data_IF_773011637898
#
_entry.id   IF_773011637898
#
_cell.length_a   1.000
_cell.length_b   1.000
_cell.length_c   1.000
_cell.angle_alpha   90.00
_cell.angle_beta   90.00
_cell.angle_gamma   90.00
#
_symmetry.space_group_name_H-M   'P 1'
#
loop_
_entity.id
_entity.type
_entity.pdbx_description
1 polymer ?
#
# COMPACT_ATOMS: atom_id res chain seq x y z
N UNK A 1 25.78 -0.54 -34.54
CA UNK A 1 25.97 0.02 -33.35
C UNK A 1 25.01 1.50 -32.54
N UNK A 2 25.08 2.26 -33.49
CA UNK A 2 23.98 3.50 -33.20
C UNK A 2 22.72 3.22 -33.13
N UNK A 3 21.86 2.31 -33.96
CA UNK A 3 20.70 2.14 -33.86
C UNK A 3 20.28 1.40 -32.63
N UNK A 4 20.97 0.13 -32.03
CA UNK A 4 20.84 -0.60 -30.92
C UNK A 4 20.98 0.68 -29.78
N UNK A 5 21.78 1.32 -29.52
CA UNK A 5 21.41 2.25 -28.21
C UNK A 5 20.55 3.50 -28.03
N UNK A 6 19.93 3.20 -29.43
CA UNK A 6 18.80 4.56 -29.59
C UNK A 6 17.31 2.98 -29.33
N UNK A 7 17.35 1.69 -29.59
CA UNK A 7 16.21 1.15 -29.35
C UNK A 7 16.35 1.54 -27.68
N UNK A 8 17.39 0.53 -27.51
CA UNK A 8 17.57 0.49 -26.04
C UNK A 8 17.69 1.69 -24.91
N UNK A 9 18.00 2.28 -25.56
CA UNK A 9 17.28 4.22 -24.98
C UNK A 9 15.52 4.18 -24.77
N UNK A 10 15.07 3.79 -25.75
CA UNK A 10 13.47 3.87 -25.71
C UNK A 10 12.86 3.10 -25.31
N UNK A 11 13.24 2.01 -24.91
CA UNK A 11 13.06 0.72 -23.53
C UNK A 11 13.44 0.98 -22.56
N UNK A 12 14.33 1.40 -22.18
CA UNK A 12 14.71 2.41 -21.04
C UNK A 12 14.10 3.51 -20.43
N UNK A 13 13.75 4.98 -21.28
CA UNK A 13 12.60 5.50 -20.82
C UNK A 13 11.43 4.54 -20.74
N UNK A 14 10.59 3.61 -21.11
CA UNK A 14 9.85 2.80 -21.27
C UNK A 14 9.85 2.08 -19.81
N UNK A 15 10.70 1.70 -19.33
CA UNK A 15 10.76 0.97 -18.10
C UNK A 15 10.91 2.11 -17.08
N UNK A 16 11.25 3.87 -17.06
CA UNK A 16 11.13 4.34 -16.00
C UNK A 16 9.94 4.61 -15.92
N UNK A 17 8.94 5.11 -17.04
CA UNK A 17 7.53 5.34 -16.63
C UNK A 17 6.63 4.08 -16.67
N UNK A 18 7.14 2.59 -16.65
CA UNK A 18 6.28 1.77 -16.09
C UNK A 18 6.36 1.78 -14.69
N UNK A 19 7.76 1.56 -14.53
CA UNK A 19 8.31 1.61 -13.17
C UNK A 19 7.07 2.84 -12.20
N UNK A 20 7.58 3.83 -12.46
CA UNK A 20 6.78 5.02 -11.71
C UNK A 20 5.46 4.88 -11.96
N UNK A 21 4.00 4.62 -13.04
CA UNK A 21 3.18 4.79 -13.39
C UNK A 21 2.25 3.96 -12.55
N UNK A 22 3.47 2.43 -12.64
CA UNK A 22 2.42 0.99 -12.17
C UNK A 22 3.26 1.24 -10.80
N UNK A 23 4.44 0.80 -10.42
CA UNK A 23 5.20 0.33 -9.18
C UNK A 23 5.01 1.03 -8.23
N UNK A 24 5.14 2.34 -8.41
CA UNK A 24 4.98 3.90 -7.14
C UNK A 24 3.58 4.16 -7.63
N UNK A 25 2.71 3.58 -8.36
CA UNK A 25 1.43 4.21 -8.68
C UNK A 25 0.90 6.00 -8.65
N UNK A 26 1.96 6.32 -9.57
CA UNK A 26 2.38 7.84 -10.38
C UNK A 26 2.65 8.53 -9.34
N UNK A 27 2.66 9.65 -9.41
CA UNK A 27 3.30 11.03 -8.33
C UNK A 27 2.11 11.01 -7.17
N UNK A 28 1.01 10.70 -7.34
CA UNK A 28 -0.12 10.79 -6.13
C UNK A 28 0.55 9.71 -4.79
N UNK A 29 1.07 8.22 -5.72
CA UNK A 29 1.35 7.10 -4.80
C UNK A 29 2.35 7.26 -3.98
N UNK A 30 3.65 8.43 -4.86
CA UNK A 30 4.78 8.60 -4.20
C UNK A 30 4.23 9.73 -3.07
N UNK A 31 3.60 10.36 -3.50
CA UNK A 31 3.04 11.21 -2.21
C UNK A 31 2.75 11.05 -1.35
N UNK A 32 1.53 9.95 -0.97
CA UNK A 32 0.54 9.35 -0.28
C UNK A 32 1.86 8.11 0.23
N UNK A 33 3.08 7.70 -0.33
CA UNK A 33 4.53 6.95 0.71
C UNK A 33 5.26 8.14 1.25
N UNK A 34 5.36 8.78 0.81
CA UNK A 34 6.09 9.81 1.78
C UNK A 34 5.07 10.88 3.01
N UNK A 35 4.05 10.70 3.08
CA UNK A 35 3.30 11.27 3.98
C UNK A 35 3.05 10.23 5.13
N UNK A 36 3.01 8.86 4.87
CA UNK A 36 3.10 7.52 5.41
C UNK A 36 4.18 7.39 6.48
N UNK A 37 5.22 7.32 5.37
CA UNK A 37 6.68 7.79 6.29
C UNK A 37 6.86 8.59 7.03
N UNK A 38 6.07 9.47 7.27
CA UNK A 38 6.04 10.81 7.55
C UNK A 38 5.46 11.11 8.89
N UNK A 39 4.56 10.59 9.06
CA UNK A 39 3.43 10.50 9.94
C UNK A 39 3.00 9.45 10.94
N UNK A 40 3.53 8.22 10.22
CA UNK A 40 2.84 6.73 10.49
C UNK A 40 4.16 5.97 10.91
N UNK A 41 4.80 5.59 10.05
CA UNK A 41 6.43 5.41 10.20
C UNK A 41 7.08 5.63 11.78
N UNK A 42 7.45 6.97 11.11
CA UNK A 42 8.46 8.04 12.20
C UNK A 42 7.62 7.94 13.65
N UNK A 43 6.62 8.53 13.61
CA UNK A 43 5.60 8.48 14.73
C UNK A 43 6.20 7.00 15.51
N UNK A 44 5.41 6.04 14.54
CA UNK A 44 5.46 4.72 15.41
C UNK A 44 6.77 3.87 15.58
N UNK A 45 8.04 4.63 14.99
CA UNK A 45 9.31 4.36 15.90
C UNK A 45 9.95 5.21 16.45
N UNK A 46 9.74 6.28 17.20
CA UNK A 46 10.23 7.63 17.50
C UNK A 46 9.49 7.82 19.09
N UNK A 47 8.14 7.57 18.71
CA UNK A 47 7.09 8.22 19.91
C UNK A 47 6.47 7.18 20.94
N UNK A 48 7.14 6.86 21.92
CA UNK A 48 6.46 6.01 22.97
C UNK A 48 5.03 6.00 23.45
N UNK A 49 4.28 7.13 22.95
CA UNK A 49 2.90 7.38 22.86
C UNK A 49 2.25 7.31 21.88
N UNK A 50 2.79 6.27 20.59
CA UNK A 50 2.21 6.26 19.21
C UNK A 50 1.02 5.26 19.30
N UNK A 51 -0.62 6.17 19.30
CA UNK A 51 -1.73 5.58 19.00
C UNK A 51 -1.81 4.86 17.74
N UNK A 52 -1.93 3.78 17.84
CA UNK A 52 -2.90 2.88 16.65
C UNK A 52 -3.86 3.36 15.71
N UNK A 53 -4.58 4.47 16.58
CA UNK A 53 -5.92 4.99 15.91
C UNK A 53 -5.27 5.95 15.30
N UNK A 54 -4.58 6.94 15.70
CA UNK A 54 -4.19 7.80 15.30
C UNK A 54 -3.73 7.66 13.99
N UNK A 55 -2.98 6.68 13.67
CA UNK A 55 -1.87 5.66 12.55
C UNK A 55 -2.95 5.69 11.23
N UNK A 56 -3.91 4.67 12.22
CA UNK A 56 -5.24 4.73 11.15
C UNK A 56 -5.87 5.78 10.66
N UNK A 57 -6.15 6.79 11.44
CA UNK A 57 -7.01 8.12 11.27
C UNK A 57 -6.09 8.93 9.62
N UNK A 58 -4.79 8.61 10.34
CA UNK A 58 -3.93 9.34 8.75
C UNK A 58 -3.82 7.97 7.59
N UNK A 59 -4.15 6.71 8.03
CA UNK A 59 -3.94 6.01 6.61
C UNK A 59 -4.86 6.01 5.72
N UNK A 60 -6.52 5.99 6.60
CA UNK A 60 -7.58 6.20 6.14
C UNK A 60 -7.09 7.50 5.09
N UNK A 61 -7.20 8.95 5.45
CA UNK A 61 -7.54 9.68 5.14
C UNK A 61 -6.42 9.49 3.73
N UNK A 62 -5.42 9.24 4.36
CA UNK A 62 -4.52 8.64 2.56
C UNK A 62 -4.95 8.43 1.57
N UNK A 63 -5.90 7.19 2.16
CA UNK A 63 -6.26 6.48 0.97
C UNK A 63 -7.81 6.76 0.42
N UNK A 64 -8.34 7.31 0.78
CA UNK A 64 -9.95 8.01 1.00
C UNK A 64 -10.96 7.27 1.41
N UNK A 65 -10.63 6.07 2.11
CA UNK A 65 -11.71 4.70 3.12
C UNK A 65 -11.70 5.37 4.70
N UNK A 66 -12.58 5.18 5.42
CA UNK A 66 -13.46 5.53 6.28
C UNK A 66 -13.18 4.24 7.29
N UNK A 67 -13.13 4.68 8.70
CA UNK A 67 -13.40 3.63 9.45
C UNK A 67 -13.96 3.89 10.61
N UNK A 68 -15.14 2.98 11.36
CA UNK A 68 -15.61 3.62 12.51
C UNK A 68 -15.03 3.28 13.69
N UNK A 69 -15.03 4.19 14.64
CA UNK A 69 -14.29 4.18 15.92
C UNK A 69 -14.82 3.57 16.77
N UNK A 70 -16.22 2.76 16.86
CA UNK A 70 -16.97 1.78 17.23
C UNK A 70 -16.86 0.60 16.99
N UNK A 71 -15.97 -0.36 17.64
CA UNK A 71 -15.78 -2.09 17.59
C UNK A 71 -16.93 -2.67 17.56
N UNK A 72 -16.43 -3.88 16.34
CA UNK A 72 -17.61 -4.94 16.54
C UNK A 72 -18.11 -5.69 17.86
N UNK A 73 -19.00 -5.77 18.15
CA UNK A 73 -19.19 -6.62 19.45
C UNK A 73 -19.44 -7.68 19.50
N UNK A 74 -19.15 -8.57 20.38
CA UNK A 74 -18.96 -10.19 20.09
C UNK A 74 -20.59 -10.32 20.50
N UNK A 75 -21.04 -11.77 20.16
CA UNK A 75 -22.23 -11.86 20.64
C UNK A 75 -22.63 -12.21 21.93
N UNK A 76 -21.78 -11.46 22.75
CA UNK A 76 -21.92 -11.45 24.29
C UNK A 76 -21.56 -9.86 24.84
N UNK A 77 -21.74 -9.15 23.91
CA UNK A 77 -21.60 -7.48 23.78
C UNK A 77 -20.86 -6.79 24.41
N UNK A 78 -19.29 -7.61 24.65
CA UNK A 78 -18.00 -7.60 24.09
C UNK A 78 -17.18 -7.11 23.39
N UNK A 79 -16.50 -6.12 23.76
CA UNK A 79 -15.65 -4.88 22.34
C UNK A 79 -14.55 -5.41 21.82
N UNK A 80 -13.66 -6.55 22.71
CA UNK A 80 -12.72 -6.93 22.13
C UNK A 80 -12.49 -8.74 22.83
N UNK A 81 -11.91 -9.35 22.59
CA UNK A 81 -11.31 -10.55 22.68
C UNK A 81 -9.99 -10.44 23.43
N UNK A 82 -10.23 -11.09 24.92
CA UNK A 82 -9.29 -10.78 25.47
C UNK A 82 -8.76 -12.13 26.35
N UNK A 83 -7.68 -12.30 26.37
CA UNK A 83 -7.35 -13.38 26.74
C UNK A 83 -5.88 -13.18 27.94
N UNK A 84 -5.89 -11.70 28.13
CA UNK A 84 -4.87 -11.35 29.77
C UNK A 84 -5.26 -11.13 30.69
N UNK A 85 -6.79 -12.27 30.62
CA UNK A 85 -7.44 -12.68 32.16
C UNK A 85 -7.20 -14.11 32.38
N UNK A 86 -6.81 -14.92 31.48
CA UNK A 86 -6.89 -16.27 31.08
C UNK A 86 -5.54 -17.18 31.54
N UNK A 87 -5.69 -18.56 31.81
CA UNK A 87 -4.73 -18.95 32.39
C UNK A 87 -3.97 -19.38 31.07
N UNK A 88 -2.97 -18.59 30.60
CA UNK A 88 -2.04 -18.92 29.87
C UNK A 88 -0.48 -18.20 30.15
N UNK A 89 0.59 -18.30 29.44
CA UNK A 89 1.86 -17.39 29.57
C UNK A 89 1.94 -16.42 28.94
N UNK A 90 2.12 -15.51 29.97
CA UNK A 90 1.99 -13.67 29.97
C UNK A 90 2.29 -13.48 28.22
N UNK A 91 3.58 -14.02 27.29
CA UNK A 91 3.97 -13.70 26.55
C UNK A 91 3.16 -14.73 25.26
N UNK A 92 2.36 -14.99 25.32
CA UNK A 92 0.62 -15.27 24.55
C UNK A 92 -0.36 -15.13 24.63
N UNK A 93 -0.78 -13.88 25.68
CA UNK A 93 -2.00 -12.73 25.60
C UNK A 93 -1.50 -11.82 24.66
N UNK A 94 -3.28 -11.97 24.69
CA UNK A 94 -3.23 -10.75 23.73
C UNK A 94 -4.67 -10.20 23.30
N UNK A 95 -4.98 -9.05 22.96
CA UNK A 95 -6.19 -9.03 23.02
C UNK A 95 -6.24 -7.88 21.68
N UNK A 96 -7.71 -8.68 21.34
CA UNK A 96 -8.36 -7.88 19.76
C UNK A 96 -9.22 -7.15 19.85
N UNK A 97 -9.32 -6.10 18.63
CA UNK A 97 -10.11 -5.29 18.43
C UNK A 97 -11.03 -4.91 17.13
N UNK A 98 -12.15 -5.42 16.61
CA UNK A 98 -12.70 -5.34 15.13
C UNK A 98 -13.23 -4.05 14.95
N UNK A 99 -12.74 -3.58 14.16
CA UNK A 99 -13.08 -1.89 13.51
C UNK A 99 -13.53 -2.37 12.42
N UNK A 100 -15.05 -1.95 11.32
CA UNK A 100 -15.80 -1.97 10.55
C UNK A 100 -14.61 -0.89 9.81
N UNK A 101 -14.70 -0.71 8.29
CA UNK A 101 -14.45 0.06 7.20
C UNK A 101 -14.74 -0.41 6.12
N UNK A 102 -14.93 0.94 5.38
CA UNK A 102 -15.98 1.47 3.97
C UNK A 102 -14.61 2.28 3.29
N UNK A 103 -15.05 1.66 1.93
CA UNK A 103 -14.29 2.54 0.36
C UNK A 103 -15.68 3.00 -0.07
N UNK A 104 -15.93 4.68 0.08
CA UNK A 104 -17.17 4.88 -0.87
C UNK A 104 -17.02 3.91 -2.31
N UNK A 105 -15.99 3.63 -2.69
CA UNK A 105 -15.22 3.72 -3.90
C UNK A 105 -15.74 1.71 -4.16
N UNK A 106 -16.39 1.03 -5.33
CA UNK A 106 -16.50 -0.44 -5.74
C UNK A 106 -14.66 -0.72 -6.63
N UNK A 107 -14.59 -1.78 -6.55
CA UNK A 107 -13.62 -2.56 -7.96
C UNK A 107 -14.41 -2.53 -9.07
N UNK A 108 -13.67 -1.57 -9.84
CA UNK A 108 -14.51 -1.22 -11.16
C UNK A 108 -14.72 -2.62 -12.04
N UNK A 109 -13.79 -3.94 -11.78
CA UNK A 109 -14.43 -5.37 -12.86
C UNK A 109 -15.64 -5.95 -11.99
N UNK A 110 -15.49 -6.13 -10.88
CA UNK A 110 -16.08 -7.54 -9.84
C UNK A 110 -17.43 -6.39 -9.18
N UNK A 111 -17.58 -5.32 -9.50
CA UNK A 111 -18.81 -4.42 -8.95
C UNK A 111 -19.06 -4.52 -6.97
N UNK A 112 -17.80 -5.24 -6.42
CA UNK A 112 -18.10 -5.47 -5.09
C UNK A 112 -17.26 -4.54 -3.89
N UNK A 113 -17.66 -3.77 -3.09
CA UNK A 113 -17.14 -2.53 -1.99
C UNK A 113 -16.10 -3.01 -1.45
N UNK A 114 -15.06 -2.43 -1.42
CA UNK A 114 -14.22 -2.66 -0.34
C UNK A 114 -13.95 -2.69 1.10
N UNK A 115 -15.58 -2.82 1.50
CA UNK A 115 -16.30 -2.89 2.91
C UNK A 115 -15.43 -4.67 3.45
N UNK A 116 -14.91 -3.89 4.63
CA UNK A 116 -14.39 -5.24 5.67
C UNK A 116 -14.34 -4.36 7.09
N UNK A 117 -13.12 -4.92 7.43
CA UNK A 117 -12.56 -4.43 9.21
C UNK A 117 -11.06 -4.40 8.96
N UNK A 118 -10.84 -3.64 10.01
CA UNK A 118 -9.56 -4.01 10.77
C UNK A 118 -9.74 -4.88 11.82
N UNK A 119 -8.19 -5.77 11.96
CA UNK A 119 -8.12 -6.07 12.97
C UNK A 119 -7.17 -5.86 13.54
N UNK A 120 -7.18 -5.26 15.25
CA UNK A 120 -6.31 -4.61 15.79
C UNK A 120 -5.78 -5.02 17.02
N UNK A 121 -4.66 -4.83 17.19
CA UNK A 121 -4.09 -5.51 18.40
C UNK A 121 -3.79 -4.37 19.44
N UNK A 122 -4.76 -4.86 20.58
CA UNK A 122 -4.53 -3.58 21.78
C UNK A 122 -4.12 -3.77 22.47
N UNK A 123 -3.49 -5.24 22.69
CA UNK A 123 -2.13 -5.55 23.84
C UNK A 123 -1.60 -7.21 23.61
N UNK A 124 -0.57 -6.84 23.49
CA UNK A 124 0.60 -8.29 23.03
C UNK A 124 1.51 -8.12 23.84
N UNK A 125 2.89 -9.19 22.87
CA UNK A 125 3.95 -9.06 23.90
C UNK A 125 4.92 -9.26 22.88
N UNK A 126 6.17 -8.01 22.96
CA UNK A 126 7.02 -7.59 22.64
C UNK A 126 7.83 -9.10 22.50
N UNK A 127 7.88 -10.03 23.20
CA UNK A 127 8.36 -11.59 23.03
C UNK A 127 8.09 -12.41 21.50
N UNK A 128 7.17 -11.48 21.04
CA UNK A 128 6.39 -12.52 19.69
C UNK A 128 6.86 -11.62 18.54
N UNK A 129 7.69 -12.60 17.69
CA UNK A 129 8.20 -11.65 16.41
C UNK A 129 7.18 -11.11 15.71
N UNK A 130 5.98 -11.65 14.84
CA UNK A 130 4.77 -11.32 14.97
C UNK A 130 3.30 -12.49 15.10
N UNK A 131 2.46 -12.19 14.80
CA UNK A 131 1.18 -13.18 14.53
C UNK A 131 1.00 -13.26 13.47
N UNK A 132 -0.12 -14.40 13.32
CA UNK A 132 -0.80 -14.63 11.77
C UNK A 132 -2.01 -15.21 12.50
N UNK A 133 -2.81 -15.41 11.51
CA UNK A 133 -4.27 -15.38 11.62
C UNK A 133 -5.16 -15.94 10.27
N UNK A 134 -5.58 -17.49 10.37
CA UNK A 134 -6.11 -17.94 9.72
C UNK A 134 -8.22 -18.35 9.60
N UNK A 135 -8.41 -17.44 8.67
CA UNK A 135 -9.65 -16.67 8.80
C UNK A 135 -10.63 -18.22 7.85
N UNK A 136 -11.75 -18.53 8.14
CA UNK A 136 -12.59 -19.42 7.60
C UNK A 136 -14.03 -18.88 7.87
N UNK A 137 -14.40 -18.63 6.69
CA UNK A 137 -15.82 -18.13 5.96
C UNK A 137 -16.71 -19.02 4.97
N UNK A 138 -17.88 -18.69 4.78
CA UNK A 138 -18.71 -18.48 3.89
C UNK A 138 -18.96 -17.42 3.47
N UNK A 139 -19.79 -17.51 2.04
CA UNK A 139 -20.02 -16.40 0.86
C UNK A 139 -21.56 -16.71 1.36
N UNK A 140 -22.65 -15.57 1.88
CA UNK A 140 -23.75 -15.46 2.19
C UNK A 140 -25.07 -16.17 1.24
N UNK A 141 -24.49 -16.02 0.39
CA UNK A 141 -25.87 -16.62 -0.77
C UNK A 141 -25.30 -18.20 -1.47
N UNK A 142 -24.18 -18.17 -0.63
CA UNK A 142 -24.47 -20.38 -0.98
C UNK A 142 -24.78 -21.06 -0.03
N UNK A 143 -25.55 -21.32 -1.00
CA UNK A 143 -26.72 -22.42 -0.81
C UNK A 143 -26.05 -23.89 0.38
N UNK A 144 -25.16 -23.92 0.51
CA UNK A 144 -24.34 -25.39 0.55
C UNK A 144 -23.07 -24.58 1.42
N UNK A 145 -23.21 -23.74 1.60
CA UNK A 145 -22.15 -22.70 2.92
C UNK A 145 -20.31 -23.27 2.63
N UNK A 146 -20.17 -23.60 1.30
CA UNK A 146 -18.85 -24.11 1.44
C UNK A 146 -17.91 -22.71 1.42
N UNK A 147 -16.97 -23.99 2.70
CA UNK A 147 -16.31 -22.66 3.91
C UNK A 147 -14.61 -22.35 2.86
N UNK A 148 -14.48 -21.51 2.91
CA UNK A 148 -12.68 -20.66 2.38
C UNK A 148 -12.44 -20.54 3.79
N UNK A 149 -11.21 -20.63 3.41
CA UNK A 149 -9.93 -20.31 4.31
C UNK A 149 -8.91 -19.60 3.81
N UNK A 150 -8.36 -18.81 4.35
CA UNK A 150 -6.87 -17.63 4.82
C UNK A 150 -5.87 -18.50 5.42
N UNK A 151 -5.19 -18.67 5.30
CA UNK A 151 -3.93 -19.62 5.89
C UNK A 151 -2.25 -18.40 5.92
N UNK A 152 -1.45 -19.22 5.21
CA UNK A 152 0.06 -18.84 5.40
C UNK A 152 0.68 -18.54 3.68
N UNK A 153 1.24 -17.47 3.65
CA UNK A 153 1.56 -16.71 1.64
C UNK A 153 0.35 -16.65 1.33
N UNK A 154 0.22 -15.09 1.72
CA UNK A 154 -0.84 -14.05 1.08
C UNK A 154 -1.79 -13.78 2.39
N UNK A 155 -1.13 -13.52 3.34
CA UNK A 155 -1.93 -13.17 4.23
C UNK A 155 -2.22 -12.21 5.93
N UNK A 156 -2.77 -12.21 6.42
CA UNK A 156 -3.15 -11.48 7.68
C UNK A 156 -2.35 -11.52 8.68
N UNK A 157 -0.85 -10.91 8.42
CA UNK A 157 0.16 -11.05 9.41
C UNK A 157 0.23 -10.00 10.29
N UNK A 158 -0.13 -9.63 11.50
CA UNK A 158 0.47 -8.53 12.63
C UNK A 158 1.30 -8.39 13.06
N UNK A 159 2.10 -7.43 12.68
CA UNK A 159 3.69 -7.29 13.54
C UNK A 159 3.19 -6.28 14.71
N UNK A 160 4.07 -6.64 15.42
CA UNK A 160 4.14 -5.77 16.62
C UNK A 160 5.65 -4.59 16.29
N UNK A 161 6.35 -4.53 14.95
CA UNK A 161 6.72 -3.71 15.53
C UNK A 161 6.65 -2.85 13.69
N UNK A 162 7.57 -1.74 13.61
CA UNK A 162 7.07 -0.97 12.46
C UNK A 162 7.50 -1.55 11.26
N UNK A 163 8.55 -2.94 11.32
CA UNK A 163 8.70 -3.43 10.34
C UNK A 163 7.79 -4.23 9.60
N UNK A 164 6.64 -4.60 10.10
CA UNK A 164 4.91 -4.63 9.25
C UNK A 164 4.78 -3.87 8.20
N UNK A 165 4.69 -2.54 9.00
CA UNK A 165 4.65 -1.45 7.95
C UNK A 165 5.30 -1.61 6.62
N UNK A 166 6.69 -1.82 6.80
CA UNK A 166 7.92 -1.82 5.68
C UNK A 166 7.17 -3.49 4.48
N UNK A 167 6.90 -4.32 5.17
CA UNK A 167 6.48 -5.61 4.74
C UNK A 167 5.02 -5.23 4.00
N UNK A 168 4.31 -4.85 4.14
CA UNK A 168 2.99 -4.93 4.07
C UNK A 168 2.20 -3.68 3.94
N UNK A 169 3.07 -2.25 3.55
CA UNK A 169 2.06 -1.77 3.59
C UNK A 169 0.81 -0.68 4.48
N UNK A 170 0.78 -1.60 5.63
CA UNK A 170 -0.57 -1.41 7.01
C UNK A 170 0.40 -0.92 8.14
N UNK A 171 -0.83 -0.09 8.83
CA UNK A 171 -0.30 0.52 9.87
C UNK A 171 -0.19 -0.09 11.01
N UNK A 172 1.11 -0.37 11.85
CA UNK A 172 1.71 -1.28 12.81
C UNK A 172 0.48 -1.62 14.21
N UNK A 173 0.75 -2.71 14.20
CA UNK A 173 -0.24 -3.90 15.39
C UNK A 173 -1.93 -3.88 14.64
N UNK A 174 -2.29 -3.61 13.42
CA UNK A 174 -3.46 -3.68 12.46
C UNK A 174 -2.69 -4.91 11.09
N UNK A 175 -3.53 -5.56 10.85
CA UNK A 175 -4.05 -6.03 9.60
C UNK A 175 -5.39 -5.26 9.30
N UNK A 176 -6.07 -5.93 7.86
CA UNK A 176 -7.58 -6.01 7.53
C UNK A 176 -7.99 -6.91 6.46
N UNK A 177 -9.20 -7.14 6.85
CA UNK A 177 -9.68 -7.88 5.95
C UNK A 177 -10.96 -7.30 4.74
N UNK A 178 -11.05 -7.53 3.83
CA UNK A 178 -12.71 -6.85 2.89
C UNK A 178 -12.61 -7.75 1.90
N UNK A 179 -14.02 -7.71 1.45
CA UNK A 179 -14.40 -8.34 0.57
C UNK A 179 -14.07 -9.70 -0.37
N UNK A 180 -13.42 -8.40 -1.05
CA UNK A 180 -12.82 -8.85 -2.29
C UNK A 180 -11.70 -9.79 -1.82
N UNK A 181 -10.86 -9.93 -0.66
CA UNK A 181 -9.87 -11.28 -0.18
C UNK A 181 -10.46 -12.08 -0.09
N UNK A 182 -12.15 -12.45 0.01
CA UNK A 182 -12.64 -13.35 -0.41
C UNK A 182 -13.24 -13.76 -1.38
N UNK A 183 -13.19 -13.13 -2.88
CA UNK A 183 -13.63 -13.55 -3.89
C UNK A 183 -13.05 -14.78 -4.65
N UNK A 184 -13.97 -15.30 -5.06
CA UNK A 184 -13.58 -16.61 -5.92
C UNK A 184 -14.05 -16.61 -7.18
N UNK A 185 -13.45 -16.10 -8.54
CA UNK A 185 -14.40 -16.47 -10.03
C UNK A 185 -15.45 -17.65 -9.71
N UNK A 186 -15.54 -18.91 -9.06
CA UNK A 186 -16.48 -19.69 -9.28
C UNK A 186 -17.52 -18.83 -8.13
N UNK A 187 -17.75 -18.38 -7.78
CA UNK A 187 -18.72 -17.43 -6.74
C UNK A 187 -19.48 -16.48 -7.91
N UNK A 188 -18.88 -16.44 -8.38
CA UNK A 188 -19.87 -15.64 -9.87
C UNK A 188 -21.46 -15.96 -10.22
N UNK A 189 -21.34 -17.14 -10.19
CA UNK A 189 -22.50 -18.09 -10.37
C UNK A 189 -23.84 -18.12 -8.96
N UNK A 190 -23.30 -17.11 -7.47
CA UNK A 190 -24.17 -17.43 -6.72
C UNK A 190 -25.03 -15.46 -6.54
N UNK A 191 -24.44 -14.45 -7.42
CA UNK A 191 -24.98 -13.33 -7.78
C UNK A 191 -25.41 -12.77 -6.26
N UNK A 192 -26.01 -11.55 -6.37
CA UNK A 192 -26.02 -10.46 -5.24
C UNK A 192 -24.95 -9.56 -5.14
N UNK A 193 -24.75 -9.15 -3.86
CA UNK A 193 -23.26 -8.60 -3.68
C UNK A 193 -22.64 -9.86 -2.89
N UNK A 194 -21.25 -9.49 -3.20
CA UNK A 194 -19.91 -10.47 -2.90
C UNK A 194 -19.85 -10.03 -1.09
N UNK A 195 -20.37 -10.93 -0.14
CA UNK A 195 -20.35 -10.86 1.38
C UNK A 195 -20.02 -12.54 1.94
N UNK A 196 -20.05 -12.22 3.32
CA UNK A 196 -18.74 -13.33 4.21
C UNK A 196 -19.69 -13.48 4.99
N UNK A 197 -20.03 -14.40 5.90
CA UNK A 197 -19.94 -14.64 7.54
C UNK A 197 -18.74 -15.79 7.57
N UNK A 198 -17.81 -15.05 8.56
CA UNK A 198 -16.91 -15.33 9.41
C UNK A 198 -16.91 -16.06 10.28
N UNK A 199 -16.75 -17.64 10.15
CA UNK A 199 -16.60 -18.48 11.17
C UNK A 199 -16.13 -19.13 11.99
N UNK A 200 -14.64 -18.90 11.88
CA UNK A 200 -13.88 -18.62 12.59
C UNK A 200 -12.31 -17.49 12.61
N UNK A 201 -11.49 -17.46 13.27
CA UNK A 201 -10.53 -17.07 13.04
C UNK A 201 -9.54 -17.77 14.19
N UNK A 202 -8.05 -18.18 13.75
CA UNK A 202 -7.43 -19.06 14.50
C UNK A 202 -6.14 -18.01 14.73
N UNK A 203 -5.74 -17.83 15.64
CA UNK A 203 -4.32 -16.47 16.18
C UNK A 203 -2.94 -17.72 16.33
N UNK A 204 -2.29 -17.63 15.91
CA UNK A 204 -0.94 -18.12 15.91
C UNK A 204 0.03 -17.13 16.29
N UNK A 205 1.07 -17.44 17.05
CA UNK A 205 2.09 -16.59 17.58
C UNK A 205 3.32 -17.49 17.12
N UNK A 206 4.43 -16.48 16.49
CA UNK A 206 5.56 -16.71 15.98
C UNK A 206 6.99 -16.09 16.28
N UNK A 207 7.53 -16.93 16.98
CA UNK A 207 8.60 -16.37 18.00
C UNK A 207 10.06 -17.13 17.41
N UNK A 208 10.91 -16.26 17.08
CA UNK A 208 12.47 -15.97 16.30
C UNK A 208 13.39 -17.02 16.16
N UNK A 209 12.85 -17.99 16.91
CA UNK A 209 13.86 -19.38 17.10
C UNK A 209 12.84 -20.67 16.90
N UNK A 210 11.52 -20.23 16.91
CA UNK A 210 10.75 -21.71 16.86
C UNK A 210 10.73 -21.57 15.51
N UNK A 211 10.48 -23.18 14.95
CA UNK A 211 10.13 -23.36 14.00
C UNK A 211 8.94 -23.34 13.04
N UNK A 212 7.99 -24.06 14.32
CA UNK A 212 6.38 -24.08 14.50
C UNK A 212 5.72 -23.05 15.12
N UNK A 213 4.72 -22.42 14.47
CA UNK A 213 4.08 -21.37 15.45
C UNK A 213 3.33 -21.94 16.43
N UNK A 214 2.89 -21.24 17.27
CA UNK A 214 2.30 -21.68 18.79
C UNK A 214 0.73 -21.09 18.40
N UNK A 215 0.32 -21.95 18.57
CA UNK A 215 -1.52 -21.58 18.12
C UNK A 215 -1.91 -21.09 19.68
N UNK A 216 -2.43 -19.65 19.89
CA UNK A 216 -2.55 -19.46 21.05
C UNK A 216 -4.38 -19.66 21.30
N UNK A 217 -5.39 -19.01 19.89
CA UNK A 217 -6.40 -18.61 20.49
C UNK A 217 -7.53 -18.79 19.06
N UNK A 218 -8.59 -19.41 19.15
CA UNK A 218 -9.93 -19.24 18.15
C UNK A 218 -10.98 -18.88 18.75
N UNK A 219 -11.48 -17.62 18.31
CA UNK A 219 -12.42 -17.01 17.52
C UNK A 219 -13.35 -18.25 16.89
N UNK A 220 -14.64 -18.30 17.58
CA UNK A 220 -15.66 -19.12 16.91
C UNK A 220 -17.03 -18.47 17.16
N UNK A 221 -17.71 -18.37 15.57
CA UNK A 221 -19.60 -18.36 16.00
C UNK A 221 -20.12 -19.23 16.62
N UNK A 222 -19.60 -20.58 17.09
CA UNK A 222 -20.45 -21.69 17.70
C UNK A 222 -21.08 -22.67 16.86
N UNK A 223 -21.24 -21.70 15.63
CA UNK A 223 -22.35 -22.91 14.61
C UNK A 223 -21.49 -24.11 13.82
N UNK A 224 -20.38 -24.35 14.51
CA UNK A 224 -18.93 -25.48 13.55
C UNK A 224 -18.29 -25.87 15.11
N UNK A 225 -17.46 -27.40 14.78
CA UNK A 225 -16.61 -27.91 15.25
C UNK A 225 -15.39 -27.72 14.50
N UNK A 226 -14.38 -27.37 15.37
CA UNK A 226 -12.92 -26.89 14.73
C UNK A 226 -11.73 -28.47 15.06
N UNK A 227 -11.09 -28.65 14.24
CA UNK A 227 -9.78 -29.56 15.03
C UNK A 227 -8.62 -28.54 15.59
N UNK A 228 -7.83 -29.08 16.18
CA UNK A 228 -6.84 -28.29 16.48
C UNK A 228 -7.12 -28.35 18.04
N UNK A 229 -5.99 -27.79 19.12
CA UNK A 229 -5.65 -27.47 20.16
C UNK A 229 -5.28 -26.17 20.38
N UNK A 230 -6.13 -24.73 20.15
CA UNK A 230 -5.37 -23.66 21.21
C UNK A 230 -5.33 -23.50 22.46
N UNK A 231 -4.59 -22.91 23.49
CA UNK A 231 -4.76 -22.51 24.45
C UNK A 231 -6.15 -22.26 24.72
N UNK A 232 -6.93 -21.22 23.96
CA UNK A 232 -7.71 -20.52 24.30
C UNK A 232 -9.02 -20.75 23.41
N UNK A 233 -9.98 -20.96 23.65
CA UNK A 233 -10.86 -20.44 22.19
C UNK A 233 -12.57 -19.60 23.35
N UNK A 234 -12.75 -18.63 22.40
CA UNK A 234 -14.26 -18.07 22.58
C UNK A 234 -15.17 -18.27 21.87
N UNK A 235 -16.31 -18.90 21.63
CA UNK A 235 -17.38 -19.13 20.84
C UNK A 235 -18.78 -18.07 21.11
N UNK A 236 -18.08 -16.68 20.41
CA UNK A 236 -18.92 -15.56 20.56
C UNK A 236 -18.57 -14.60 19.78
N UNK A 237 -17.68 -15.07 18.21
CA UNK A 237 -17.86 -14.62 17.55
C UNK A 237 -18.53 -13.72 16.59
N UNK A 238 -19.20 -12.73 16.24
CA UNK A 238 -20.12 -12.03 15.77
C UNK A 238 -19.81 -10.96 14.65
N UNK A 239 -18.99 -11.45 13.35
CA UNK A 239 -18.34 -10.88 11.98
C UNK A 239 -19.47 -11.73 11.01
N UNK A 240 -20.32 -11.22 11.00
CA UNK A 240 -21.91 -11.22 9.68
C UNK A 240 -21.85 -9.86 8.72
N UNK A 241 -21.93 -10.01 7.70
CA UNK A 241 -22.02 -8.64 7.06
C UNK A 241 -22.92 -7.47 7.34
N UNK A 242 -24.32 -7.77 8.28
CA UNK A 242 -24.43 -6.60 8.67
C UNK A 242 -23.67 -5.86 10.28
N UNK A 243 -22.77 -6.66 10.40
CA UNK A 243 -21.60 -5.99 11.45
C UNK A 243 -20.60 -5.09 10.61
N UNK A 244 -20.30 -5.12 9.52
CA UNK A 244 -19.10 -4.72 9.04
C UNK A 244 -19.47 -3.75 7.00
N UNK A 245 -20.40 -4.61 6.29
CA UNK A 245 -20.60 -4.13 5.22
C UNK A 245 -21.55 -2.80 5.33
N UNK A 246 -21.02 -1.44 5.84
CA UNK A 246 -21.63 -0.46 5.89
C UNK A 246 -21.99 0.07 4.64
N UNK A 247 -21.62 0.74 3.47
CA UNK A 247 -21.43 0.54 2.25
C UNK A 247 -23.27 0.80 1.98
N UNK A 248 -23.19 -0.29 1.95
CA UNK A 248 -24.76 -0.08 1.93
C UNK A 248 -25.92 0.98 2.18
N UNK A 249 -25.26 1.29 3.56
CA UNK A 249 -26.01 2.29 3.83
C UNK A 249 -25.78 3.79 4.02
N UNK A 250 -24.48 3.78 3.54
CA UNK A 250 -23.69 4.82 2.85
C UNK A 250 -24.58 5.08 0.95
N UNK A 251 -24.38 3.73 0.50
CA UNK A 251 -24.91 4.37 -0.61
C UNK A 251 -24.18 5.39 -1.66
N UNK A 252 -22.81 5.19 -1.42
CA UNK A 252 -21.89 6.55 -2.22
C UNK A 252 -21.87 7.40 -1.56
N UNK A 253 -22.72 8.52 -0.36
CA UNK A 253 -22.57 9.62 0.19
C UNK A 253 -21.28 9.55 1.11
N UNK A 254 -21.05 10.64 0.82
CA UNK A 254 -19.88 11.06 1.94
C UNK A 254 -20.23 11.41 3.31
N UNK A 255 -19.47 10.86 4.07
CA UNK A 255 -19.87 10.99 5.47
C UNK A 255 -19.20 12.04 5.97
N UNK A 256 -19.86 13.10 6.64
CA UNK A 256 -19.70 14.51 7.01
C UNK A 256 -20.19 14.34 8.77
N UNK A 257 -19.80 15.49 9.83
CA UNK A 257 -20.36 15.41 11.09
C UNK A 257 -21.40 15.27 11.65
N UNK A 258 -22.66 15.75 10.85
CA UNK A 258 -24.30 16.01 10.30
C UNK A 258 -24.53 14.36 9.65
N UNK A 259 -23.98 13.50 8.85
CA UNK A 259 -24.58 12.18 8.57
C UNK A 259 -23.47 10.98 8.71
N UNK A 260 -23.00 10.91 9.80
CA UNK A 260 -22.26 9.77 10.22
C UNK A 260 -23.11 8.88 11.34
N UNK A 261 -23.76 8.13 10.79
CA UNK A 261 -24.39 7.06 11.82
C UNK A 261 -23.78 5.57 12.06
N UNK A 262 -22.43 5.28 11.92
CA UNK A 262 -21.40 4.51 12.23
C UNK A 262 -20.30 4.74 12.97
N UNK A 263 -20.29 6.44 13.91
CA UNK A 263 -19.31 6.91 14.18
C UNK A 263 -17.76 7.24 13.14
N UNK A 264 -17.89 6.72 11.91
CA UNK A 264 -17.12 6.87 11.18
C UNK A 264 -15.45 7.86 11.35
N UNK A 265 -14.15 8.11 11.65
CA UNK A 265 -13.44 8.29 11.58
C UNK A 265 -13.49 9.58 10.12
N UNK A 266 -13.64 10.57 10.57
CA UNK A 266 -13.46 12.12 9.85
C UNK A 266 -12.28 12.66 10.18
N UNK A 267 -11.14 12.35 11.20
CA UNK A 267 -10.08 12.64 11.41
C UNK A 267 -9.11 13.26 10.24
N UNK A 268 -8.39 13.97 9.78
CA UNK A 268 -7.51 14.49 8.96
C UNK A 268 -8.07 14.33 7.43
N UNK A 269 -9.52 13.86 6.75
CA UNK A 269 -10.00 13.51 6.16
C UNK A 269 -10.44 14.90 5.00
N UNK A 270 -9.92 14.98 3.93
CA UNK A 270 -8.88 14.56 3.00
C UNK A 270 -7.76 14.57 3.82
N UNK A 271 -6.42 13.78 3.44
CA UNK A 271 -5.29 14.45 3.69
C UNK A 271 -4.74 15.33 3.14
N UNK A 272 -3.97 16.04 3.87
CA UNK A 272 -3.18 17.16 3.09
C UNK A 272 -2.09 16.71 2.39
N UNK A 273 -2.02 16.57 0.90
CA UNK A 273 -0.60 16.25 0.38
C UNK A 273 0.33 17.39 -0.13
N UNK A 274 -0.43 19.10 -0.18
CA UNK A 274 0.24 19.97 0.23
C UNK A 274 1.48 20.45 -0.20
N UNK A 275 2.33 19.93 1.31
CA UNK A 275 3.71 19.91 1.20
C UNK A 275 4.45 18.78 0.21
N UNK A 276 3.64 17.70 -0.28
CA UNK A 276 4.52 16.82 -1.03
C UNK A 276 4.35 16.95 -2.98
N UNK A 277 3.95 18.18 -3.06
CA UNK A 277 3.29 18.85 -4.61
C UNK A 277 5.11 18.77 -4.95
N UNK A 278 6.18 18.96 -4.44
CA UNK A 278 7.47 19.08 -5.01
C UNK A 278 7.50 17.81 -5.98
N UNK A 279 6.96 16.45 -5.62
CA UNK A 279 7.12 15.06 -6.68
C UNK A 279 6.75 15.48 -7.72
N UNK A 280 5.80 16.74 -8.14
CA UNK A 280 4.73 16.49 -9.45
C UNK A 280 6.44 17.43 -10.41
N UNK A 281 7.26 18.03 -9.59
CA UNK A 281 8.18 19.02 -10.33
C UNK A 281 9.79 17.93 -10.44
N UNK A 282 9.68 17.08 -9.56
CA UNK A 282 10.45 15.77 -9.88
C UNK A 282 10.46 15.12 -11.04
N UNK A 283 9.18 14.56 -10.96
CA UNK A 283 8.72 13.31 -11.82
C UNK A 283 8.77 14.26 -13.27
N UNK A 284 7.88 14.73 -13.51
CA UNK A 284 7.73 15.65 -14.90
C UNK A 284 9.00 16.00 -15.12
N UNK A 285 9.36 16.75 -14.20
CA UNK A 285 11.14 17.07 -14.54
C UNK A 285 11.90 15.93 -15.44
N UNK A 286 12.25 14.63 -14.74
CA UNK A 286 12.56 13.76 -15.47
C UNK A 286 11.91 13.43 -16.73
N UNK A 287 10.85 13.41 -16.61
CA UNK A 287 9.91 13.11 -17.70
C UNK A 287 10.03 13.90 -18.96
N UNK A 288 10.49 15.29 -18.66
CA UNK A 288 10.56 16.46 -19.59
C UNK A 288 12.23 16.04 -20.13
N UNK A 289 13.27 15.58 -19.25
CA UNK A 289 14.62 15.36 -19.36
C UNK A 289 14.89 14.16 -20.48
N UNK A 290 13.86 13.28 -20.16
CA UNK A 290 14.14 11.53 -20.80
C UNK A 290 13.01 12.18 -21.80
N UNK A 291 12.24 12.47 -22.64
CA UNK A 291 11.23 12.56 -23.61
C UNK A 291 12.00 13.82 -24.51
N UNK A 292 12.16 15.00 -23.85
CA UNK A 292 12.48 16.19 -24.78
C UNK A 292 14.07 16.51 -24.84
N UNK A 293 15.02 16.69 -23.42
CA UNK A 293 16.02 17.39 -23.42
C UNK A 293 17.06 15.99 -24.14
N UNK A 294 17.16 14.67 -24.20
CA UNK A 294 18.04 13.67 -24.17
C UNK A 294 17.54 13.82 -25.68
N UNK A 295 16.14 13.01 -25.98
CA UNK A 295 16.20 12.59 -27.62
C UNK A 295 16.81 14.58 -28.40
N UNK A 296 16.58 15.41 -28.14
CA UNK A 296 16.58 16.50 -29.12
C UNK A 296 18.51 16.40 -28.96
N UNK A 297 19.14 16.51 -28.30
CA UNK A 297 20.52 16.19 -28.04
C UNK A 297 21.07 15.42 -28.95
N UNK A 298 20.63 13.85 -28.53
CA UNK A 298 20.98 12.81 -29.87
C UNK A 298 20.67 12.44 -30.95
N UNK A 299 19.66 13.13 -30.89
CA UNK A 299 18.92 12.25 -32.40
C UNK A 299 18.77 14.01 -33.21
N UNK A 300 18.29 14.88 -32.55
CA UNK A 300 17.98 16.11 -33.65
C UNK A 300 19.09 17.56 -33.62
N UNK A 301 19.47 17.87 -32.43
CA UNK A 301 20.70 18.89 -32.28
C UNK A 301 22.00 19.05 -33.58
N UNK A 302 22.53 17.98 -33.96
CA UNK A 302 22.96 17.96 -34.84
C UNK A 302 22.60 18.10 -36.54
N UNK A 303 21.16 17.57 -36.41
CA UNK A 303 20.24 18.49 -37.99
C UNK A 303 20.27 19.99 -37.72
N UNK A 304 19.45 20.37 -36.28
CA UNK A 304 18.75 21.59 -36.45
C UNK A 304 19.87 22.96 -36.61
N UNK A 305 21.21 22.13 -36.05
CA UNK A 305 22.22 23.05 -36.01
C UNK A 305 23.21 22.95 -37.50
N UNK A 306 22.98 21.87 -38.25
CA UNK A 306 23.11 22.50 -39.48
C UNK A 306 22.11 23.24 -40.28
N UNK A 307 21.07 23.25 -39.70
CA UNK A 307 20.15 24.16 -40.46
C UNK A 307 19.69 25.90 -40.12
N UNK A 308 20.61 25.62 -38.89
CA UNK A 308 20.76 27.73 -38.59
C UNK A 308 22.15 27.95 -39.57
N UNK A 309 22.97 26.94 -39.63
CA UNK A 309 24.29 27.24 -39.80
C UNK A 309 24.25 27.24 -41.96
N UNK A 310 23.33 26.62 -42.23
CA UNK A 310 22.90 27.01 -43.78
C UNK A 310 21.69 28.52 -43.98
N UNK A 311 21.42 28.72 -42.98
CA UNK A 311 20.28 29.83 -43.13
C UNK A 311 21.25 31.01 -42.63
N UNK A 312 22.24 30.71 -42.18
CA UNK A 312 23.41 32.09 -41.52
C UNK A 312 23.76 32.30 -43.46
N UNK A 313 23.55 33.46 -43.51
CA UNK A 313 23.79 34.14 -45.35
C UNK A 313 25.67 33.83 -44.76
N UNK A 314 26.39 33.81 -46.06
CA UNK A 314 27.76 33.13 -45.84
C UNK A 314 28.27 34.26 -46.97
N UNK A 315 28.37 35.38 -46.29
CA UNK A 315 28.76 36.65 -47.25
C UNK A 315 30.14 36.34 -46.97
N UNK A 316 30.18 35.30 -48.47
CA UNK A 316 31.69 35.12 -48.95
C UNK A 316 32.02 33.56 -49.67
N UNK A 317 31.72 34.26 -50.81
CA UNK A 317 32.28 33.44 -52.46
C UNK A 317 33.11 34.06 -53.38
N UNK A 318 34.05 33.95 -54.29
CA UNK A 318 34.06 32.10 -54.52
C UNK A 318 35.60 31.88 -54.55
N UNK A 319 35.85 30.88 -54.85
CA UNK A 319 37.13 30.28 -55.17
C UNK A 319 38.41 30.19 -54.96
N UNK A 320 39.04 29.00 -53.86
CA UNK A 320 40.25 28.39 -54.45
C UNK A 320 39.66 26.55 -53.93
N UNK A 321 40.42 25.92 -54.40
CA UNK A 321 40.61 24.64 -54.26
C UNK A 321 41.66 24.48 -53.69
N UNK A 322 41.17 22.75 -52.56
CA UNK A 322 42.01 22.06 -51.84
C UNK A 322 43.11 22.41 -51.47
N UNK A 323 43.65 22.18 -50.28
CA UNK A 323 43.77 20.79 -49.19
C UNK A 323 43.79 20.85 -47.67
N UNK A 324 43.51 19.96 -47.24
CA UNK A 324 43.20 19.61 -45.81
C UNK A 324 43.80 19.89 -44.24
N UNK A 325 43.19 19.64 -43.14
CA UNK A 325 43.56 19.95 -41.74
C UNK A 325 43.92 20.98 -41.14
N UNK A 326 43.04 21.59 -40.83
CA UNK A 326 43.06 22.91 -39.69
C UNK A 326 42.60 22.16 -38.74
N UNK A 327 43.39 22.08 -37.63
CA UNK A 327 42.74 21.32 -36.53
C UNK A 327 41.96 22.31 -35.90
N UNK A 328 40.87 21.89 -34.81
CA UNK A 328 40.23 22.93 -34.16
C UNK A 328 41.14 22.96 -32.89
N UNK A 329 40.95 24.86 -32.84
CA UNK A 329 41.54 25.57 -31.80
C UNK A 329 41.49 24.57 -30.20
N UNK A 330 42.30 23.93 -29.70
CA UNK A 330 42.11 24.09 -28.41
C UNK A 330 41.67 25.34 -27.53
N UNK A 331 40.96 25.14 -26.66
CA UNK A 331 40.70 26.57 -26.26
C UNK A 331 41.72 26.64 -24.48
N UNK A 332 42.18 25.56 -24.15
CA UNK A 332 42.70 25.91 -22.66
C UNK A 332 43.96 25.16 -23.43
N UNK A 333 45.19 26.19 -23.41
CA UNK A 333 47.13 25.57 -23.08
C UNK A 333 47.31 26.07 -21.83
N UNK A 334 47.19 25.40 -21.07
CA UNK A 334 47.91 25.89 -19.46
C UNK A 334 49.71 26.10 -19.45
N UNK A 335 49.94 27.38 -19.67
CA UNK A 335 50.67 27.82 -19.48
C UNK A 335 52.03 27.39 -18.35
N UNK A 336 52.76 26.73 -18.70
CA UNK A 336 53.80 26.35 -17.54
C UNK A 336 55.19 27.50 -18.20
N UNK A 337 55.86 28.06 -16.99
CA UNK A 337 56.65 28.73 -17.24
C UNK A 337 57.99 28.70 -17.77
N UNK A 338 58.47 29.26 -18.29
CA UNK A 338 60.32 28.74 -18.85
C UNK A 338 60.70 28.88 -17.81
N UNK A 339 61.93 27.54 -17.85
CA UNK A 339 63.23 27.72 -17.29
C UNK A 339 64.32 27.37 -18.33
N UNK A 340 65.24 28.06 -18.87
CA UNK A 340 66.37 28.71 -19.55
C UNK A 340 67.12 27.64 -19.34
N UNK A 341 67.72 27.66 -20.59
CA UNK A 341 69.11 27.02 -20.43
C UNK A 341 69.37 26.89 -22.31
#
# INVERSE_FOLDING_TARGET
>A
MKWFGRILYFVFVLLIFGFIEFTLMGVEGIMRSEYASQYILEAARNDESYDVFEGLDRFNAAIGTYYSKDSIKTSTDLTHYDTTSEDILEKYQVKIGFYPFVSLLKDTNVNIYYDGFYIVFESFSDDITFYSLDITAYHVNDPEKKKITLTEGNFLNIYPTTDGFVVNQRVPLTTYLYNPYFYKEEQNTLGGLYEYHILSIDVYAHEAEVEQPTFIYRMTDGTETYTGSPLVTHNTLNLTPDTYNISKTLNGVHPTEDNNPFNLSLTYHPADFSPYTYFYFIVYGLYFVLIIVIPYFWFFHKKVMKSFKKNTPNNNTPDTKVDPKSKQPQIFSDVEPKSDE
#
